data_IF_609969145404
#
_entry.id   IF_609969145404
#
_cell.length_a   1.000
_cell.length_b   1.000
_cell.length_c   1.000
_cell.angle_alpha   90.00
_cell.angle_beta   90.00
_cell.angle_gamma   90.00
#
_symmetry.space_group_name_H-M   'P 1'
#
loop_
_entity.id
_entity.type
_entity.pdbx_description
1 polymer ?
#
# COMPACT_ATOMS: atom_id res chain seq x y z
N UNK A 1 15.11 1.02 -6.26
CA UNK A 1 14.51 1.19 -6.54
C UNK A 1 13.71 -0.76 -6.83
N UNK A 2 12.89 -0.87 -5.97
CA UNK A 2 12.49 -2.59 -5.90
C UNK A 2 11.30 -3.15 -7.02
N UNK A 3 12.01 -3.29 -7.75
CA UNK A 3 10.84 -4.51 -8.81
C UNK A 3 9.51 -4.79 -8.42
N UNK A 4 8.26 -3.99 -8.42
CA UNK A 4 7.14 -4.08 -7.90
C UNK A 4 6.56 -6.20 -8.60
N UNK A 5 7.15 -6.37 -9.20
CA UNK A 5 6.83 -7.63 -10.13
C UNK A 5 7.11 -9.04 -8.57
N UNK A 6 8.17 -8.52 -7.97
CA UNK A 6 8.53 -9.23 -6.50
C UNK A 6 7.38 -9.05 -5.46
N UNK A 7 6.89 -8.60 -5.46
CA UNK A 7 5.58 -7.70 -4.51
C UNK A 7 4.95 -9.08 -4.61
N UNK A 8 4.58 -8.75 -5.38
CA UNK A 8 3.34 -9.65 -6.52
C UNK A 8 3.40 -10.89 -6.31
N UNK A 9 4.70 -11.32 -6.10
CA UNK A 9 4.98 -12.99 -6.02
C UNK A 9 4.93 -13.62 -4.43
N UNK A 10 4.82 -12.22 -3.52
CA UNK A 10 4.74 -12.86 -2.16
C UNK A 10 3.27 -12.20 -1.16
N UNK A 11 3.61 -13.14 -0.04
CA UNK A 11 1.80 -12.46 0.62
C UNK A 11 2.13 -10.74 0.96
N UNK A 12 1.14 -10.99 1.41
CA UNK A 12 1.55 -9.22 1.74
C UNK A 12 2.42 -8.93 3.13
N UNK A 13 1.85 -9.74 4.04
CA UNK A 13 3.63 -9.65 5.13
C UNK A 13 4.78 -9.81 4.52
N UNK A 14 5.03 -10.72 3.85
CA UNK A 14 6.61 -11.12 3.13
C UNK A 14 6.85 -9.77 2.10
N UNK A 15 5.97 -9.16 1.22
CA UNK A 15 6.22 -8.14 0.63
C UNK A 15 6.52 -6.64 1.60
N UNK A 16 6.14 -6.63 2.54
CA UNK A 16 5.67 -5.70 3.78
C UNK A 16 7.18 -5.78 4.30
N UNK A 17 7.65 -6.68 4.80
CA UNK A 17 8.91 -7.37 5.54
C UNK A 17 10.23 -7.07 4.54
N UNK A 18 9.69 -7.22 3.50
CA UNK A 18 10.82 -7.24 2.22
C UNK A 18 11.23 -5.66 1.65
N UNK A 19 10.05 -4.58 1.99
CA UNK A 19 10.43 -3.39 1.73
C UNK A 19 11.23 -2.76 3.03
N UNK A 20 10.73 -3.04 4.14
CA UNK A 20 11.02 -2.55 5.52
C UNK A 20 12.74 -2.76 5.27
N UNK A 21 12.92 -4.62 4.80
CA UNK A 21 14.68 -4.81 4.79
C UNK A 21 15.35 -3.86 3.69
N UNK A 22 14.46 -3.29 2.85
CA UNK A 22 14.88 -2.19 1.76
C UNK A 22 15.04 -1.21 2.13
N UNK A 23 14.90 -0.83 3.24
CA UNK A 23 14.91 0.82 3.51
C UNK A 23 13.54 1.63 3.50
N UNK A 24 12.94 1.00 3.21
CA UNK A 24 11.50 1.86 2.90
C UNK A 24 11.04 2.21 4.65
N UNK A 25 10.31 3.52 4.08
CA UNK A 25 9.48 3.55 5.30
C UNK A 25 7.91 3.38 5.17
N UNK A 26 7.09 3.28 6.04
CA UNK A 26 5.68 3.06 6.06
C UNK A 26 5.27 4.28 6.21
N UNK A 27 4.48 5.09 5.46
CA UNK A 27 3.60 6.54 5.99
C UNK A 27 2.47 6.41 6.20
N UNK A 28 2.28 7.45 6.50
CA UNK A 28 0.45 7.55 6.75
C UNK A 28 -0.25 6.96 6.18
N UNK A 29 -1.34 6.30 6.43
CA UNK A 29 -2.51 5.55 5.91
C UNK A 29 -2.68 6.86 5.12
N UNK A 30 -3.74 6.67 4.03
CA UNK A 30 -4.27 7.35 3.12
C UNK A 30 -6.03 7.05 2.83
N UNK A 31 -6.99 7.56 3.55
CA UNK A 31 -8.56 6.94 3.87
C UNK A 31 -9.01 8.05 2.83
N UNK A 32 -9.22 7.33 1.40
CA UNK A 32 -10.92 8.48 0.85
C UNK A 32 -12.01 7.19 0.38
N UNK A 33 -12.90 8.28 0.93
CA UNK A 33 -13.82 7.59 0.04
C UNK A 33 -14.18 7.65 -1.10
N UNK A 34 -14.88 6.64 -1.90
CA UNK A 34 -14.85 6.58 -3.52
C UNK A 34 -16.15 5.66 -3.97
N UNK A 35 -17.01 6.54 -5.13
CA UNK A 35 -18.30 6.40 -5.40
C UNK A 35 -18.16 4.54 -6.32
N UNK A 36 -17.31 4.09 -6.30
CA UNK A 36 -16.73 2.99 -7.19
C UNK A 36 -16.38 1.60 -6.11
N UNK A 37 -16.01 2.06 -4.96
CA UNK A 37 -16.13 1.45 -4.17
C UNK A 37 -15.61 2.16 -2.68
N UNK A 38 -17.28 1.86 -1.43
CA UNK A 38 -16.93 2.89 -0.44
C UNK A 38 -15.79 3.33 -0.03
N UNK A 39 -14.83 2.61 0.26
CA UNK A 39 -13.11 3.11 0.87
C UNK A 39 -12.36 2.47 0.06
N UNK A 40 -11.59 3.37 -0.14
CA UNK A 40 -10.36 3.13 -0.58
C UNK A 40 -8.64 3.50 0.04
N UNK A 41 -8.25 2.39 0.84
CA UNK A 41 -7.34 2.59 1.86
C UNK A 41 -5.70 2.35 1.00
N UNK A 42 -4.72 3.30 1.28
CA UNK A 42 -3.63 3.23 0.68
C UNK A 42 -2.37 3.67 1.30
N UNK A 43 -1.87 2.69 1.72
CA UNK A 43 -1.03 2.56 2.74
C UNK A 43 0.84 2.87 1.94
N UNK A 44 1.35 3.84 1.76
CA UNK A 44 2.53 4.01 1.12
C UNK A 44 3.56 3.44 2.38
N UNK A 45 4.59 2.78 1.06
CA UNK A 45 5.88 2.48 1.37
C UNK A 45 7.11 3.70 0.72
N UNK A 46 8.02 4.44 1.52
CA UNK A 46 8.70 5.38 0.70
C UNK A 46 10.17 5.26 0.56
N UNK A 47 10.86 5.43 -0.11
CA UNK A 47 12.21 5.24 0.04
C UNK A 47 12.71 6.50 -0.16
N UNK A 48 14.03 7.05 0.52
CA UNK A 48 14.57 8.39 0.92
C UNK A 48 16.06 8.31 0.48
N UNK A 49 16.37 9.78 -0.16
CA UNK A 49 17.82 9.31 0.00
C UNK A 49 18.57 10.29 1.28
N UNK A 50 19.93 9.82 1.47
CA UNK A 50 20.93 10.66 2.20
C UNK A 50 19.88 13.04 2.87
N UNK A 51 19.28 13.16 1.59
CA UNK A 51 18.89 14.21 1.96
C UNK A 51 17.28 14.71 1.92
N UNK A 52 17.13 13.85 2.60
CA UNK A 52 15.71 13.37 2.96
C UNK A 52 14.39 13.65 1.82
N UNK A 53 15.33 13.16 0.64
CA UNK A 53 14.13 13.12 -0.84
C UNK A 53 13.88 12.09 -1.39
N UNK A 54 12.47 12.12 -2.08
CA UNK A 54 12.02 10.86 -1.93
C UNK A 54 12.60 9.95 -3.03
N UNK A 55 13.21 8.59 -3.36
CA UNK A 55 13.70 8.02 -4.44
C UNK A 55 13.22 7.20 -5.34
N UNK A 56 11.88 6.55 -4.02
CA UNK A 56 10.90 5.25 -4.70
C UNK A 56 9.44 5.43 -3.66
N UNK A 57 8.79 5.28 -4.04
CA UNK A 57 7.52 5.03 -3.82
C UNK A 57 6.65 3.82 -4.24
N UNK A 58 6.23 3.13 -3.02
CA UNK A 58 5.11 1.63 -3.23
C UNK A 58 3.87 1.93 -2.45
N UNK A 59 2.60 1.83 -3.19
CA UNK A 59 1.53 1.78 -2.65
C UNK A 59 0.97 0.22 -2.32
N UNK A 60 0.55 -0.05 -1.19
CA UNK A 60 -0.17 -1.32 -0.91
C UNK A 60 -1.88 -0.67 -0.79
N UNK A 61 -3.13 -0.97 -1.93
CA UNK A 61 -4.10 -0.53 -2.04
C UNK A 61 -5.37 -1.75 -2.13
N UNK A 62 -5.99 -1.40 -1.03
CA UNK A 62 -7.17 -1.73 -0.51
C UNK A 62 -8.72 -1.12 -1.34
N UNK A 63 -9.28 -1.87 -2.33
CA UNK A 63 -10.49 -1.10 -2.70
C UNK A 63 -11.49 -2.23 -1.68
N UNK A 64 -11.97 -1.24 -0.71
CA UNK A 64 -12.97 -1.97 0.22
C UNK A 64 -14.29 -1.24 -0.32
N UNK A 65 -15.83 -2.12 0.37
CA UNK A 65 -16.92 -2.62 0.18
C UNK A 65 -17.70 -2.55 1.63
N UNK A 66 -18.41 -1.47 1.92
CA UNK A 66 -19.31 -1.62 3.16
C UNK A 66 -20.41 -2.71 2.83
N UNK A 67 -20.14 -3.65 4.08
CA UNK A 67 -21.29 -4.68 3.30
C UNK A 67 -22.49 -4.75 5.42
N UNK A 68 -22.24 -3.95 6.00
CA UNK A 68 -22.72 -3.29 6.94
C UNK A 68 -22.31 -2.24 7.52
N UNK A 69 -23.40 -1.51 8.35
CA UNK A 69 -23.20 -0.13 8.70
C UNK A 69 -21.82 -0.06 9.25
N UNK A 70 -20.62 0.56 8.86
CA UNK A 70 -19.15 1.10 9.18
C UNK A 70 -18.54 -0.45 9.24
N UNK A 71 -19.32 -1.60 8.67
CA UNK A 71 -18.02 -3.02 8.63
C UNK A 71 -17.33 -2.99 6.76
N UNK A 72 -16.88 -3.06 6.68
CA UNK A 72 -15.97 -2.72 5.10
C UNK A 72 -15.42 -4.27 4.84
N UNK A 73 -15.74 -5.01 3.75
CA UNK A 73 -14.93 -6.12 2.65
C UNK A 73 -13.90 -5.77 2.33
N UNK A 74 -12.36 -5.71 2.16
CA UNK A 74 -11.55 -5.84 1.04
C UNK A 74 -12.22 -6.70 -0.39
N UNK A 75 -12.74 -5.70 -1.51
CA UNK A 75 -12.85 -6.41 -2.93
C UNK A 75 -12.09 -6.80 -3.76
N UNK A 76 -10.97 -6.25 -3.64
CA UNK A 76 -9.43 -6.35 -4.22
C UNK A 76 -8.23 -5.68 -3.64
N UNK A 77 -7.09 -6.00 -3.36
CA UNK A 77 -6.06 -5.36 -3.36
C UNK A 77 -4.62 -5.18 -3.87
N UNK A 78 -4.35 -4.65 -4.29
CA UNK A 78 -2.53 -4.56 -5.21
C UNK A 78 -2.19 -3.97 -4.70
N UNK A 79 -0.49 -4.08 -5.17
CA UNK A 79 0.63 -3.37 -4.82
C UNK A 79 0.79 -2.65 -6.24
N UNK A 80 0.58 -0.80 -6.14
CA UNK A 80 1.17 0.16 -6.98
C UNK A 80 2.33 1.18 -7.02
N UNK A 81 2.57 1.87 -7.89
CA UNK A 81 3.55 2.56 -8.08
C UNK A 81 2.80 3.49 -8.87
#
# INVERSE_FOLDING_TARGET
>A
MLNISILKGLSHLGAVQLLLEEGYLEETLIEQTSDECDMLLQYPFTLYDGNNRIIDQIIWVEYCVEVAEDEYEDLKSFWSR
#
